data_IF_377631710230
#
_entry.id   IF_377631710230
#
_cell.length_a   1.000
_cell.length_b   1.000
_cell.length_c   1.000
_cell.angle_alpha   90.00
_cell.angle_beta   90.00
_cell.angle_gamma   90.00
#
_symmetry.space_group_name_H-M   'P 1'
#
loop_
_entity.id
_entity.type
_entity.pdbx_description
1 polymer ?
#
# COMPACT_ATOMS: atom_id res chain seq x y z
N UNK A 1 -10.25 9.93 20.38
CA UNK A 1 -10.59 9.47 19.28
C UNK A 1 -9.58 10.13 18.30
N UNK A 2 -8.42 9.67 18.03
CA UNK A 2 -7.45 10.65 17.43
C UNK A 2 -6.99 9.42 15.67
N UNK A 3 -7.01 10.46 14.77
CA UNK A 3 -6.77 10.00 13.29
C UNK A 3 -5.14 10.44 13.17
N UNK A 4 -4.46 9.64 12.69
CA UNK A 4 -2.98 9.92 12.70
C UNK A 4 -2.81 10.00 11.18
N UNK A 5 -2.98 11.28 10.69
CA UNK A 5 -2.81 11.17 8.82
C UNK A 5 -1.36 11.96 8.62
N UNK A 6 -0.70 10.82 8.10
CA UNK A 6 0.90 11.32 7.42
C UNK A 6 0.56 11.32 6.04
N UNK A 7 0.27 13.05 5.65
CA UNK A 7 0.33 13.12 3.94
C UNK A 7 1.43 14.30 4.22
N UNK A 8 2.25 14.17 2.67
CA UNK A 8 3.04 15.39 2.31
C UNK A 8 4.47 14.79 2.53
N UNK A 9 5.51 15.11 2.30
CA UNK A 9 7.57 14.94 2.06
C UNK A 9 7.33 14.85 3.17
N UNK A 10 7.60 13.20 3.89
CA UNK A 10 7.95 12.70 4.81
C UNK A 10 9.40 11.70 4.57
N UNK A 11 10.68 11.46 5.25
CA UNK A 11 11.27 10.71 5.22
C UNK A 11 11.09 9.26 6.32
N UNK A 12 10.41 8.19 5.42
CA UNK A 12 10.39 7.10 6.18
C UNK A 12 11.68 6.72 6.69
N UNK A 13 11.28 6.14 7.82
CA UNK A 13 12.26 5.20 8.58
C UNK A 13 12.38 4.00 8.36
N UNK A 14 13.33 2.86 8.17
CA UNK A 14 13.73 1.81 8.21
C UNK A 14 12.51 1.00 8.84
N UNK A 15 12.56 1.51 9.79
CA UNK A 15 11.57 0.42 10.57
C UNK A 15 10.45 1.19 10.94
N UNK A 16 9.16 1.10 10.82
CA UNK A 16 7.93 1.70 11.01
C UNK A 16 7.08 0.43 12.21
N UNK A 17 6.81 1.19 12.92
CA UNK A 17 5.55 0.54 13.56
C UNK A 17 4.24 1.13 13.81
N UNK A 18 2.85 0.92 13.32
CA UNK A 18 1.86 1.09 13.00
C UNK A 18 1.01 0.35 14.32
N UNK A 19 0.93 0.92 15.33
CA UNK A 19 -0.30 0.28 16.45
C UNK A 19 -1.41 1.05 16.30
N UNK A 20 -2.58 -0.04 16.10
CA UNK A 20 -3.78 0.34 15.50
C UNK A 20 -5.19 -0.18 16.65
N UNK A 21 -4.87 0.91 17.54
CA UNK A 21 -6.10 0.24 19.24
C UNK A 21 -7.38 -0.05 18.46
N UNK A 22 -7.53 1.00 17.73
CA UNK A 22 -9.23 1.56 17.17
C UNK A 22 -8.68 2.34 16.13
N UNK A 23 -9.68 2.45 15.23
CA UNK A 23 -9.00 3.49 14.29
C UNK A 23 -8.42 2.95 12.56
N UNK A 24 -8.18 4.00 11.73
CA UNK A 24 -7.52 4.19 10.90
C UNK A 24 -6.11 4.62 10.57
N UNK A 25 -5.11 3.62 10.06
CA UNK A 25 -3.95 4.48 9.75
C UNK A 25 -3.45 4.66 8.27
N UNK A 26 -3.17 5.57 7.85
CA UNK A 26 -2.64 5.50 5.97
C UNK A 26 -1.24 5.91 6.12
N UNK A 27 -0.68 5.29 5.61
CA UNK A 27 1.13 5.37 5.27
C UNK A 27 1.41 5.39 4.11
N UNK A 28 1.49 6.77 3.21
CA UNK A 28 2.15 6.94 2.56
C UNK A 28 3.55 7.19 1.50
N UNK A 29 3.84 6.11 1.18
CA UNK A 29 5.00 6.36 0.45
C UNK A 29 5.65 6.68 -0.84
N UNK A 30 4.58 7.04 -1.44
CA UNK A 30 4.50 7.85 -2.84
C UNK A 30 4.74 8.81 -2.82
N UNK A 31 4.56 9.91 -1.85
CA UNK A 31 5.02 11.04 -1.46
C UNK A 31 6.32 11.32 -0.86
N UNK A 32 6.97 10.52 -0.42
CA UNK A 32 8.07 10.40 0.72
C UNK A 32 9.29 11.11 -0.31
N UNK A 33 10.33 12.15 0.04
CA UNK A 33 11.19 12.61 -0.50
C UNK A 33 12.45 11.52 -0.64
N UNK A 34 12.53 10.85 0.10
CA UNK A 34 13.45 9.79 0.45
C UNK A 34 13.08 8.60 1.08
N UNK A 35 13.36 7.47 -0.06
CA UNK A 35 13.18 5.61 0.83
C UNK A 35 14.54 5.03 1.05
N UNK A 36 14.22 4.69 2.23
CA UNK A 36 15.31 3.42 2.28
C UNK A 36 15.33 2.55 1.66
N UNK A 37 16.54 1.71 1.29
CA UNK A 37 16.38 0.38 0.36
C UNK A 37 15.39 -0.66 1.24
N UNK A 38 14.88 -0.73 2.58
CA UNK A 38 14.17 -1.48 2.87
C UNK A 38 12.90 -0.43 3.84
N UNK A 39 12.13 -1.18 3.94
CA UNK A 39 11.44 -0.25 4.44
C UNK A 39 10.58 -1.74 5.62
N UNK A 40 11.07 -1.49 6.65
CA UNK A 40 10.27 -2.78 8.07
C UNK A 40 8.57 -2.16 8.13
N UNK A 41 7.32 -2.38 8.33
CA UNK A 41 6.44 -2.05 8.45
C UNK A 41 5.60 -2.95 9.43
N UNK A 42 5.21 -2.81 10.86
CA UNK A 42 5.43 -3.78 11.99
C UNK A 42 3.65 -2.90 12.44
N UNK A 43 2.63 -3.74 11.78
CA UNK A 43 1.16 -3.71 12.01
C UNK A 43 0.46 -4.31 13.09
N UNK A 44 0.37 -3.90 14.19
CA UNK A 44 -0.61 -4.06 15.13
C UNK A 44 -1.74 -3.50 14.98
N UNK A 45 -2.41 -4.05 14.86
CA UNK A 45 -3.83 -3.80 14.59
C UNK A 45 -4.83 -4.44 15.21
N UNK A 46 -5.56 -4.31 16.62
CA UNK A 46 -6.67 -4.89 17.08
C UNK A 46 -8.09 -4.77 16.93
N UNK A 47 -8.27 -3.15 15.89
CA UNK A 47 -9.79 -3.06 15.53
C UNK A 47 -9.43 -1.78 15.02
N UNK A 48 -9.28 -1.88 13.38
CA UNK A 48 -9.32 -1.00 12.36
C UNK A 48 -8.76 -0.90 11.14
N UNK A 49 -8.05 -0.36 9.86
CA UNK A 49 -7.50 -0.54 8.69
C UNK A 49 -6.27 0.35 8.95
N UNK A 50 -5.57 -0.20 7.89
CA UNK A 50 -4.42 0.09 7.48
C UNK A 50 -3.74 0.08 6.23
N UNK A 51 -3.69 1.44 5.89
CA UNK A 51 -4.10 1.53 4.36
C UNK A 51 -2.09 2.07 3.99
N UNK A 52 -1.35 1.16 3.21
CA UNK A 52 -0.15 1.65 3.00
C UNK A 52 -0.09 1.97 1.69
N UNK A 53 0.29 2.66 0.74
CA UNK A 53 0.16 3.86 -0.60
C UNK A 53 2.05 3.30 -0.67
N UNK A 54 2.08 2.28 -1.82
CA UNK A 54 3.64 2.28 -1.94
C UNK A 54 3.90 2.70 -3.40
N UNK A 55 4.69 3.21 -4.12
CA UNK A 55 5.74 3.26 -5.56
C UNK A 55 5.48 2.33 -6.38
N UNK A 56 5.46 2.45 -7.74
CA UNK A 56 5.11 1.47 -8.73
C UNK A 56 6.10 0.04 -8.73
N UNK A 57 7.62 0.62 -8.62
CA UNK A 57 8.83 -0.14 -8.35
C UNK A 57 8.84 -0.42 -7.23
N UNK A 58 8.03 -0.58 -5.99
CA UNK A 58 9.08 -1.32 -4.97
C UNK A 58 7.85 -2.78 -4.70
N UNK A 59 9.18 -3.45 -4.23
CA UNK A 59 8.64 -4.80 -3.81
C UNK A 59 7.81 -5.14 -2.57
N UNK A 60 6.81 -5.88 -2.96
CA UNK A 60 5.89 -5.63 -1.43
C UNK A 60 6.37 -7.39 -0.97
N UNK A 61 6.32 -7.30 0.40
CA UNK A 61 6.42 -8.92 0.94
C UNK A 61 5.66 -9.04 2.32
N UNK A 62 4.38 -9.45 2.33
CA UNK A 62 3.68 -10.13 3.27
C UNK A 62 4.10 -10.87 3.72
N UNK A 63 3.90 -10.56 5.16
CA UNK A 63 4.03 -11.59 6.97
C UNK A 63 3.93 -11.50 7.38
N UNK A 64 2.13 -10.88 7.29
CA UNK A 64 1.70 -10.46 8.87
C UNK A 64 0.79 -12.00 8.93
N UNK A 65 0.24 -11.96 9.75
CA UNK A 65 -0.96 -13.15 10.31
C UNK A 65 -2.41 -12.17 10.56
N UNK A 66 -3.24 -12.35 9.99
CA UNK A 66 -4.80 -11.45 10.16
C UNK A 66 -5.33 -13.11 10.88
N UNK A 67 -5.91 -12.76 11.96
CA UNK A 67 -7.04 -13.59 12.83
C UNK A 67 -8.47 -13.16 12.49
N UNK A 68 -8.96 -12.52 12.43
CA UNK A 68 -10.36 -11.68 11.88
C UNK A 68 -10.07 -10.67 10.72
N UNK A 69 -9.93 -10.53 9.55
CA UNK A 69 -10.01 -9.91 8.46
C UNK A 69 -9.06 -10.17 7.23
N UNK A 70 -8.36 -9.37 6.69
CA UNK A 70 -7.32 -9.87 5.48
C UNK A 70 -5.93 -9.09 5.52
N UNK A 71 -5.04 -9.32 5.33
CA UNK A 71 -3.89 -8.55 4.54
C UNK A 71 -3.33 -9.10 2.84
N UNK A 72 -3.83 -8.13 2.30
CA UNK A 72 -3.87 -8.10 0.59
C UNK A 72 -3.14 -6.82 -0.09
N UNK A 73 -2.39 -7.46 -0.84
CA UNK A 73 -1.89 -5.88 -2.12
C UNK A 73 -3.35 -6.02 -2.93
N UNK A 74 -3.26 -4.94 -3.31
CA UNK A 74 -4.40 -4.14 -4.58
C UNK A 74 -3.32 -3.20 -5.41
N UNK A 75 -3.73 -3.81 -6.66
CA UNK A 75 -2.99 -3.07 -7.47
C UNK A 75 -4.57 -2.43 -7.81
N UNK A 76 -4.22 -0.95 -7.70
CA UNK A 76 -4.94 0.30 -8.20
C UNK A 76 -4.68 0.73 -9.17
N UNK A 77 -5.43 0.11 -10.52
CA UNK A 77 -5.00 1.15 -11.49
C UNK A 77 -6.01 2.13 -11.18
N UNK A 78 -5.09 3.38 -11.43
CA UNK A 78 -5.83 4.89 -10.89
C UNK A 78 -6.52 4.85 -12.36
N UNK A 79 -7.43 4.57 -12.63
CA UNK A 79 -8.89 5.08 -13.45
C UNK A 79 -9.25 6.30 -13.50
N UNK A 80 -8.82 7.09 -14.09
CA UNK A 80 -9.39 8.44 -13.89
C UNK A 80 -10.77 8.28 -14.75
N UNK A 81 -11.65 9.06 -13.59
CA UNK A 81 -12.86 8.87 -13.54
C UNK A 81 -13.29 9.25 -14.72
N UNK A 82 -13.72 8.59 -16.30
CA UNK A 82 -14.26 8.52 -17.42
C UNK A 82 -15.71 9.09 -16.93
N UNK A 83 -16.06 10.55 -17.04
CA UNK A 83 -17.57 10.63 -17.15
C UNK A 83 -18.83 10.00 -18.11
N UNK A 84 -19.90 9.65 -17.10
CA UNK A 84 -21.13 9.39 -17.58
C UNK A 84 -21.46 9.63 -19.26
N UNK A 85 -20.48 8.94 -20.02
CA UNK A 85 -20.94 8.48 -22.10
C UNK A 85 -21.15 7.41 -22.38
N UNK A 86 -22.05 6.88 -22.77
CA UNK A 86 -22.39 6.31 -23.74
C UNK A 86 -21.49 4.86 -23.98
N UNK A 87 -22.10 3.88 -24.27
CA UNK A 87 -21.93 2.59 -25.02
C UNK A 87 -20.83 2.55 -25.87
N UNK A 88 -19.76 1.48 -25.89
CA UNK A 88 -18.82 1.82 -26.43
C UNK A 88 -17.83 1.12 -25.83
N UNK A 89 -17.89 -0.66 -26.37
CA UNK A 89 -17.30 -1.56 -26.93
C UNK A 89 -15.97 -1.46 -25.47
N UNK A 90 -15.81 -2.57 -24.27
CA UNK A 90 -14.35 -2.44 -23.96
C UNK A 90 -13.67 -3.45 -24.60
N UNK A 91 -12.76 -2.74 -24.49
CA UNK A 91 -11.55 -3.59 -25.05
C UNK A 91 -11.01 -4.35 -23.87
N UNK A 92 -10.69 -5.51 -23.74
CA UNK A 92 -10.00 -6.18 -22.75
C UNK A 92 -8.52 -6.08 -22.47
N UNK A 93 -8.33 -6.03 -21.16
CA UNK A 93 -6.76 -5.49 -20.64
C UNK A 93 -5.69 -6.93 -21.14
N UNK A 94 -5.72 -7.47 -22.37
CA UNK A 94 -4.47 -8.10 -22.72
C UNK A 94 -3.12 -7.24 -22.74
N UNK A 95 -2.16 -7.70 -22.14
CA UNK A 95 -1.29 -7.33 -21.58
C UNK A 95 -0.97 -6.10 -20.25
N UNK A 96 -1.33 -6.97 -19.27
CA UNK A 96 -0.77 -6.66 -17.83
C UNK A 96 0.33 -7.39 -17.31
N UNK A 97 1.42 -6.92 -18.12
CA UNK A 97 2.69 -7.34 -18.14
C UNK A 97 3.00 -6.40 -17.11
N UNK A 98 3.49 -7.31 -15.55
CA UNK A 98 4.47 -6.57 -15.07
C UNK A 98 5.71 -6.18 -15.53
N UNK A 99 6.19 -4.98 -15.91
CA UNK A 99 6.96 -4.61 -16.31
C UNK A 99 8.15 -4.67 -14.93
N UNK A 100 8.61 -6.03 -14.90
CA UNK A 100 9.59 -5.94 -14.09
C UNK A 100 10.90 -4.90 -14.80
N UNK A 101 11.34 -4.41 -13.84
CA UNK A 101 12.48 -3.14 -13.79
C UNK A 101 13.98 -4.34 -13.68
N UNK A 102 14.75 -4.01 -14.21
CA UNK A 102 16.07 -4.49 -14.39
C UNK A 102 16.58 -3.91 -12.75
N UNK A 103 16.67 -4.78 -11.83
CA UNK A 103 17.94 -4.75 -11.47
C UNK A 103 18.59 -2.91 -11.40
N UNK A 104 18.39 -1.67 -10.15
CA UNK A 104 18.71 -1.20 -8.65
C UNK A 104 18.23 -2.55 -7.75
N UNK A 105 19.00 -2.06 -6.54
CA UNK A 105 17.89 -2.89 -5.07
C UNK A 105 16.67 -2.92 -5.18
N UNK A 106 15.26 -3.43 -5.60
CA UNK A 106 14.35 -2.94 -5.62
C UNK A 106 13.66 -1.99 -4.12
N UNK A 107 13.72 -1.42 -3.52
CA UNK A 107 12.64 -0.92 -2.83
C UNK A 107 11.94 -1.94 -2.08
N UNK A 108 12.20 -2.66 -1.10
CA UNK A 108 11.73 -3.63 -0.27
C UNK A 108 10.60 -2.87 0.57
N UNK A 109 9.27 -3.49 0.36
CA UNK A 109 9.04 -2.73 1.66
C UNK A 109 7.68 -3.99 2.44
N UNK A 110 8.46 -4.28 3.18
CA UNK A 110 7.95 -5.89 4.40
C UNK A 110 6.70 -5.68 5.03
N UNK A 111 5.91 -5.97 5.31
CA UNK A 111 4.83 -5.79 6.46
C UNK A 111 4.82 -6.98 7.31
N UNK A 112 4.85 -6.69 8.36
CA UNK A 112 4.32 -7.44 9.28
C UNK A 112 3.90 -7.60 10.46
N UNK A 113 3.13 -8.62 11.24
CA UNK A 113 2.66 -7.98 12.16
C UNK A 113 0.90 -9.22 12.46
N UNK A 114 0.24 -8.85 13.24
CA UNK A 114 -0.76 -9.32 13.71
C UNK A 114 -2.23 -8.41 13.70
N UNK A 115 -3.09 -8.83 12.93
CA UNK A 115 -4.70 -8.13 12.43
C UNK A 115 -5.33 -8.94 13.06
N UNK A 116 -6.18 -8.22 14.07
CA UNK A 116 -7.28 -8.56 15.15
C UNK A 116 -7.99 -8.85 14.64
N UNK A 117 -8.89 -7.49 14.08
CA UNK A 117 -10.11 -7.30 13.79
C UNK A 117 -9.90 -5.98 12.34
N UNK A 118 -10.30 -6.45 11.34
CA UNK A 118 -9.90 -5.50 10.03
C UNK A 118 -9.10 -5.15 8.79
N UNK A 119 -8.78 -4.57 8.02
CA UNK A 119 -7.75 -4.86 6.63
C UNK A 119 -6.63 -4.43 6.79
N UNK A 120 -5.65 -4.82 6.01
CA UNK A 120 -4.40 -4.41 5.73
C UNK A 120 -4.44 -4.40 3.91
N UNK A 121 -4.45 -3.00 3.29
CA UNK A 121 -4.58 -2.96 1.98
C UNK A 121 -3.15 -2.22 1.94
N UNK A 122 -2.40 -2.55 1.04
CA UNK A 122 -1.28 -2.44 0.28
C UNK A 122 -1.58 -2.06 -0.75
N UNK A 123 -1.66 -0.62 -1.24
CA UNK A 123 -1.68 -0.16 -2.66
C UNK A 123 -0.63 0.51 -3.52
N UNK A 124 -0.59 -0.10 -4.30
CA UNK A 124 0.38 0.36 -5.78
C UNK A 124 0.12 1.44 -6.44
N UNK A 125 1.01 2.34 -6.49
CA UNK A 125 -0.22 3.55 -7.18
C UNK A 125 0.60 4.12 -8.45
N UNK A 126 0.70 3.15 -9.83
CA UNK A 126 0.82 3.71 -11.02
C UNK A 126 0.67 5.24 -11.06
N UNK A 127 1.90 6.17 -11.18
CA UNK A 127 1.71 7.31 -11.58
C UNK A 127 1.77 7.49 -13.33
N UNK A 128 0.79 7.45 -14.34
CA UNK A 128 1.33 7.62 -15.50
C UNK A 128 2.08 9.20 -16.30
#
# INVERSE_FOLDING_TARGET
>A
MGSVKRQGGWVPAEHITANVLMGDVKLDFTSATSLPPQVTVRAQILMGDCTILVPPHAQVSLQGTPIMGDIKEVTKHRWRKWGKSKRGRLPHPEGTEPVTGTAGDPLQIVVTGVVVMGDVKVQRIVRD
#
